data_IF_785548513479
#
_entry.id   IF_785548513479
#
_cell.length_a   1.000
_cell.length_b   1.000
_cell.length_c   1.000
_cell.angle_alpha   90.00
_cell.angle_beta   90.00
_cell.angle_gamma   90.00
#
_symmetry.space_group_name_H-M   'P 1'
#
loop_
_entity.id
_entity.type
_entity.pdbx_description
1 polymer ?
#
# COMPACT_ATOMS: atom_id res chain seq x y z
N UNK A 1 -0.44 28.82 2.33
CA UNK A 1 -1.66 29.11 2.29
C UNK A 1 -2.22 27.77 2.03
N UNK A 2 -2.10 27.35 0.18
CA UNK A 2 -2.17 26.67 -0.34
C UNK A 2 -1.20 25.00 0.51
N UNK A 3 0.11 25.00 0.59
CA UNK A 3 0.22 24.34 0.88
C UNK A 3 0.04 23.25 2.50
N UNK A 4 -0.22 24.43 3.35
CA UNK A 4 -1.49 23.90 4.53
C UNK A 4 -2.60 23.03 4.37
N UNK A 5 -3.85 23.37 3.38
CA UNK A 5 -4.65 23.13 2.69
C UNK A 5 -4.61 21.74 2.12
N UNK A 6 -3.63 21.42 1.34
CA UNK A 6 -3.25 20.08 0.95
C UNK A 6 -3.02 19.27 1.80
N UNK A 7 -1.89 19.75 3.00
CA UNK A 7 -1.33 18.89 3.57
C UNK A 7 -2.91 18.14 4.73
N UNK A 8 -3.58 19.59 4.99
CA UNK A 8 -5.16 19.37 6.16
C UNK A 8 -5.76 18.17 5.03
N UNK A 9 -6.30 18.45 3.84
CA UNK A 9 -6.81 17.84 2.84
C UNK A 9 -6.47 16.18 2.55
N UNK A 10 -5.56 15.79 2.76
CA UNK A 10 -4.68 14.45 2.76
C UNK A 10 -5.07 13.31 3.19
N UNK A 11 -4.30 14.49 4.65
CA UNK A 11 -4.62 14.06 6.17
C UNK A 11 -6.42 13.49 6.37
N UNK A 12 -7.00 14.58 6.12
CA UNK A 12 -8.78 14.14 6.40
C UNK A 12 -9.19 13.06 5.52
N UNK A 13 -7.99 12.53 4.04
CA UNK A 13 -8.49 11.31 2.95
C UNK A 13 -8.26 10.20 3.87
N UNK A 14 -7.04 10.12 4.50
CA UNK A 14 -6.71 9.16 5.34
C UNK A 14 -7.58 8.71 6.31
N UNK A 15 -8.26 9.83 7.18
CA UNK A 15 -9.09 9.41 8.02
C UNK A 15 -10.65 8.91 7.96
N UNK A 16 -10.60 9.74 6.94
CA UNK A 16 -11.95 8.87 6.19
C UNK A 16 -12.20 7.25 5.47
N UNK A 17 -10.91 7.14 4.86
CA UNK A 17 -10.79 5.61 4.41
C UNK A 17 -10.35 4.93 5.38
N UNK A 18 -9.96 5.45 6.31
CA UNK A 18 -9.84 4.38 8.08
C UNK A 18 -11.20 4.50 8.79
N UNK A 19 -11.85 5.31 8.79
CA UNK A 19 -13.31 5.17 9.15
C UNK A 19 -13.89 4.40 8.31
N UNK A 20 -13.76 3.94 7.05
CA UNK A 20 -15.14 3.18 6.10
C UNK A 20 -14.21 1.77 5.85
N UNK A 21 -12.63 1.95 5.97
CA UNK A 21 -12.35 0.73 6.36
C UNK A 21 -12.37 -0.39 7.48
N UNK A 22 -12.93 0.37 9.10
CA UNK A 22 -12.91 0.61 10.27
C UNK A 22 -14.42 -0.02 10.11
N UNK A 23 -15.42 0.49 9.07
CA UNK A 23 -16.68 0.11 9.08
C UNK A 23 -17.11 -1.22 8.56
N UNK A 24 -16.36 -1.50 7.60
CA UNK A 24 -16.36 -2.52 6.71
C UNK A 24 -15.88 -3.90 7.52
N UNK A 25 -14.49 -3.09 7.99
CA UNK A 25 -14.38 -4.96 9.00
C UNK A 25 -15.28 -5.50 10.06
N UNK A 26 -16.09 -4.53 10.28
CA UNK A 26 -16.88 -4.85 11.78
C UNK A 26 -18.37 -6.14 11.34
N UNK A 27 -18.00 -6.16 10.04
CA UNK A 27 -18.81 -7.66 9.32
C UNK A 27 -18.31 -8.46 9.39
N UNK A 28 -19.08 -9.44 9.36
CA UNK A 28 -18.87 -10.76 10.08
C UNK A 28 -19.00 -11.50 9.20
N UNK A 29 -17.67 -12.24 8.02
CA UNK A 29 -17.61 -12.86 7.40
C UNK A 29 -18.80 -14.38 7.17
N UNK A 30 -19.68 -14.55 8.17
CA UNK A 30 -20.25 -15.51 8.55
C UNK A 30 -22.14 -14.85 8.83
N UNK A 31 -21.69 -13.37 8.26
CA UNK A 31 -23.34 -13.17 8.54
C UNK A 31 -24.24 -14.02 7.22
N UNK A 32 -25.00 -14.23 8.16
CA UNK A 32 -26.77 -15.16 7.39
C UNK A 32 -25.91 -16.48 7.39
N UNK A 33 -25.20 -16.93 8.02
CA UNK A 33 -24.85 -18.26 7.50
C UNK A 33 -25.26 -19.50 8.91
N UNK A 34 -26.04 -19.72 8.84
CA UNK A 34 -26.90 -21.04 10.08
C UNK A 34 -25.76 -21.97 10.03
N UNK A 35 -25.69 -22.87 9.22
CA UNK A 35 -24.81 -23.99 9.15
C UNK A 35 -23.39 -23.94 9.69
N UNK A 36 -22.90 -24.89 11.41
CA UNK A 36 -21.62 -24.64 11.53
C UNK A 36 -20.78 -24.88 10.28
N UNK A 37 -20.73 -26.03 10.01
CA UNK A 37 -19.98 -26.51 9.02
C UNK A 37 -20.19 -25.03 7.99
N UNK A 38 -20.37 -24.71 6.79
CA UNK A 38 -20.20 -24.09 6.26
C UNK A 38 -19.20 -22.68 6.35
N UNK A 39 -19.82 -21.96 7.70
CA UNK A 39 -19.27 -21.03 8.75
C UNK A 39 -17.56 -21.22 9.09
N UNK A 40 -17.11 -22.40 9.27
CA UNK A 40 -16.25 -23.10 9.34
C UNK A 40 -15.45 -23.16 8.01
N UNK A 41 -15.90 -23.44 7.01
CA UNK A 41 -15.29 -23.46 5.95
C UNK A 41 -15.17 -22.21 4.78
N UNK A 42 -16.19 -21.15 5.05
CA UNK A 42 -15.58 -19.88 4.91
C UNK A 42 -14.37 -19.33 5.49
N UNK A 43 -14.48 -19.08 7.01
CA UNK A 43 -13.53 -18.22 7.71
C UNK A 43 -12.42 -19.15 7.55
N UNK A 44 -11.54 -20.67 6.71
CA UNK A 44 -10.72 -21.24 6.20
C UNK A 44 -10.40 -20.77 4.99
N UNK A 45 -11.01 -20.50 3.89
CA UNK A 45 -10.93 -19.87 2.93
C UNK A 45 -10.50 -18.37 2.52
N UNK A 46 -11.20 -17.85 3.41
CA UNK A 46 -11.27 -16.17 3.51
C UNK A 46 -9.33 -16.29 4.09
N UNK A 47 -9.40 -16.80 5.34
CA UNK A 47 -8.03 -17.02 5.82
C UNK A 47 -6.80 -17.50 4.75
N UNK A 48 -6.81 -18.38 4.17
CA UNK A 48 -5.68 -19.32 3.24
C UNK A 48 -5.72 -17.70 2.08
N UNK A 49 -6.37 -17.76 1.76
CA UNK A 49 -6.57 -16.33 0.77
C UNK A 49 -5.79 -15.23 0.88
N UNK A 50 -6.08 -14.61 2.12
CA UNK A 50 -5.46 -13.72 2.94
C UNK A 50 -3.98 -14.17 2.97
N UNK A 51 -3.63 -15.25 3.74
CA UNK A 51 -1.92 -15.46 3.50
C UNK A 51 -1.51 -16.20 2.04
N UNK A 52 -2.72 -16.51 0.98
CA UNK A 52 -1.53 -16.57 -0.13
C UNK A 52 -1.41 -14.96 -0.55
N UNK A 53 -2.17 -14.26 -0.68
CA UNK A 53 -2.14 -12.98 -1.20
C UNK A 53 -0.81 -11.98 -0.81
N UNK A 54 -0.41 -11.90 1.41
CA UNK A 54 0.15 -11.94 1.57
C UNK A 54 1.73 -11.72 1.39
N UNK A 55 1.76 -13.55 0.51
CA UNK A 55 3.30 -14.12 0.64
C UNK A 55 3.55 -13.77 -0.57
N UNK A 56 2.69 -13.25 -1.77
CA UNK A 56 2.81 -13.56 -2.73
C UNK A 56 3.24 -11.97 -2.71
N UNK A 57 2.33 -10.90 -2.37
CA UNK A 57 3.10 -9.35 -2.30
C UNK A 57 4.41 -9.27 -1.58
N UNK A 58 4.61 -10.30 -0.44
CA UNK A 58 5.68 -10.02 -0.07
C UNK A 58 7.04 -10.13 -0.61
N UNK A 59 6.64 -11.58 -1.82
CA UNK A 59 8.04 -11.75 -2.53
C UNK A 59 7.96 -10.96 -3.81
N UNK A 60 6.74 -10.21 -4.57
CA UNK A 60 6.75 -9.14 -5.29
C UNK A 60 7.26 -7.96 -4.57
N UNK A 61 7.41 -7.45 -3.82
CA UNK A 61 7.55 -6.49 -3.12
C UNK A 61 9.01 -6.36 -2.83
N UNK A 62 9.38 -7.49 -2.61
CA UNK A 62 11.04 -7.56 -2.48
C UNK A 62 11.82 -7.36 -3.59
N UNK A 63 11.99 -7.78 -4.75
CA UNK A 63 11.91 -7.93 -6.27
C UNK A 63 11.85 -5.92 -6.99
N UNK A 64 10.51 -5.84 -6.52
CA UNK A 64 10.54 -4.17 -6.78
C UNK A 64 10.94 -3.36 -5.89
N UNK A 65 11.59 -3.25 -4.96
CA UNK A 65 12.18 -2.82 -3.95
C UNK A 65 13.22 -3.00 -4.59
N UNK A 66 14.22 -3.88 -4.80
CA UNK A 66 15.85 -3.32 -5.22
C UNK A 66 15.34 -2.99 -6.25
N UNK A 67 14.86 -3.07 -7.53
CA UNK A 67 14.87 -3.01 -8.60
C UNK A 67 14.52 -1.56 -8.55
N UNK A 68 13.75 -0.86 -7.84
CA UNK A 68 13.15 0.57 -6.80
C UNK A 68 14.51 1.73 -6.93
N UNK A 69 15.41 0.99 -5.47
CA UNK A 69 16.83 1.38 -5.51
C UNK A 69 18.04 1.18 -6.32
N UNK A 70 17.87 0.00 -6.90
CA UNK A 70 19.24 0.32 -8.23
C UNK A 70 18.67 1.48 -9.02
N UNK A 71 17.50 1.29 -9.60
CA UNK A 71 17.25 2.70 -10.26
C UNK A 71 16.95 3.98 -9.79
N UNK A 72 16.82 4.31 -8.90
CA UNK A 72 16.89 5.46 -7.52
C UNK A 72 18.64 5.91 -7.78
N UNK A 73 19.22 5.06 -7.62
CA UNK A 73 20.98 5.40 -7.34
C UNK A 73 21.37 5.75 -9.09
N UNK A 74 21.06 4.91 -9.89
CA UNK A 74 21.41 4.98 -11.51
C UNK A 74 20.86 6.63 -12.03
N UNK A 75 19.68 6.86 -11.65
CA UNK A 75 18.72 8.70 -11.82
C UNK A 75 19.88 9.35 -11.18
N UNK A 76 20.37 9.09 -9.97
CA UNK A 76 20.99 10.24 -9.21
C UNK A 76 22.23 10.38 -9.79
N UNK A 77 22.95 9.35 -10.17
CA UNK A 77 24.13 9.19 -11.01
C UNK A 77 24.59 9.73 -12.43
N UNK A 78 22.80 9.63 -12.98
CA UNK A 78 23.19 10.20 -14.46
C UNK A 78 22.86 10.86 -14.52
N UNK A 79 21.47 12.07 -13.91
CA UNK A 79 20.65 12.87 -14.15
C UNK A 79 21.33 14.09 -13.46
N UNK A 80 23.10 14.34 -13.44
CA UNK A 80 23.34 15.72 -13.09
C UNK A 80 24.33 15.98 -14.68
N UNK A 81 23.62 17.16 -14.73
CA UNK A 81 23.85 17.67 -16.02
C UNK A 81 24.64 19.22 -15.73
N UNK A 82 26.08 18.76 -16.29
CA UNK A 82 26.87 20.43 -15.94
C UNK A 82 26.29 21.66 -16.97
N UNK A 83 25.57 21.75 -17.60
CA UNK A 83 25.32 23.13 -18.28
C UNK A 83 24.18 23.70 -17.25
N UNK A 84 23.47 23.10 -16.09
CA UNK A 84 22.87 23.38 -15.00
C UNK A 84 23.05 23.46 -13.61
N UNK A 85 24.56 24.42 -13.67
CA UNK A 85 25.16 24.45 -12.75
C UNK A 85 24.09 25.43 -11.03
N UNK A 86 22.78 25.74 -11.65
CA UNK A 86 22.64 26.61 -10.51
C UNK A 86 21.01 25.61 -10.02
N UNK A 87 21.21 24.19 -10.16
CA UNK A 87 20.75 23.53 -9.45
C UNK A 87 21.15 21.85 -9.16
N UNK A 88 21.00 21.22 -8.25
CA UNK A 88 21.85 19.96 -7.98
C UNK A 88 20.80 18.59 -8.04
N UNK A 89 20.61 18.37 -9.65
CA UNK A 89 20.11 17.73 -10.41
C UNK A 89 20.55 16.24 -9.56
N UNK A 90 21.90 15.77 -9.74
CA UNK A 90 22.33 14.63 -9.25
C UNK A 90 23.27 14.56 -8.48
N UNK A 91 23.85 13.65 -7.92
CA UNK A 91 25.21 13.15 -7.53
C UNK A 91 26.63 12.93 -8.04
#
# INVERSE_FOLDING_TARGET
MSVTIILALSVLGLAVAYYYSSSVLKIPIDMGVDDPETRKRLGKIHSAIATGAMAFLKQEYKIMAIFMVVFAAIIAVLIDDHHTDYVNEGL
#
